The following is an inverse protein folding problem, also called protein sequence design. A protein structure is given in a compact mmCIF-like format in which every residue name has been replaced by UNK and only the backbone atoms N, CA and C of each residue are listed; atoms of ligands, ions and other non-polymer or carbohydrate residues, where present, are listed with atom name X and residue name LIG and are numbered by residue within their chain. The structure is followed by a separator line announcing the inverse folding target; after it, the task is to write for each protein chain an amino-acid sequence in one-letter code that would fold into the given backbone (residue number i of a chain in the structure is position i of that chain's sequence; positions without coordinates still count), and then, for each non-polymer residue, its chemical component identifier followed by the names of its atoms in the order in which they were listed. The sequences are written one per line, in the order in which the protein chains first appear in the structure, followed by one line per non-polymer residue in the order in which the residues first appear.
data_IF_778985090458
#
_entry.id   IF_778985090458
#
_cell.length_a   1.000
_cell.length_b   1.000
_cell.length_c   1.000
_cell.angle_alpha   90.00
_cell.angle_beta   90.00
_cell.angle_gamma   90.00
#
_symmetry.space_group_name_H-M   'P 1'
#
loop_
_entity.id
_entity.type
_entity.pdbx_description
1 polymer ?
#
# COMPACT_ATOMS: atom_id res chain seq x y z
N UNK A 1 6.16 19.08 22.28
CA UNK A 1 6.06 18.21 20.90
C UNK A 1 7.23 19.09 19.94
N UNK A 2 8.18 18.03 19.36
CA UNK A 2 8.99 18.06 18.76
C UNK A 2 8.80 19.35 17.57
N UNK A 3 9.28 20.29 17.41
CA UNK A 3 9.13 21.38 16.39
C UNK A 3 9.42 20.96 15.11
N UNK A 4 10.30 19.54 14.87
CA UNK A 4 10.62 19.14 13.52
C UNK A 4 9.75 18.26 13.02
N UNK A 5 9.01 17.54 14.26
CA UNK A 5 7.39 16.40 14.02
C UNK A 5 6.67 16.82 13.51
N UNK A 6 6.21 18.55 13.63
CA UNK A 6 5.27 19.72 13.44
C UNK A 6 5.32 19.87 11.69
N UNK A 7 6.35 20.31 11.14
CA UNK A 7 6.93 20.21 10.23
C UNK A 7 6.70 19.41 9.13
N UNK A 8 7.58 18.22 9.13
CA UNK A 8 6.48 17.07 8.29
C UNK A 8 5.84 16.76 8.72
N UNK A 9 4.89 16.91 9.47
CA UNK A 9 3.15 16.41 9.39
C UNK A 9 2.63 17.23 8.38
N UNK A 10 2.75 18.82 8.72
CA UNK A 10 2.30 20.00 7.88
C UNK A 10 2.75 19.83 6.75
N UNK A 11 3.83 19.34 6.44
CA UNK A 11 4.40 18.88 5.02
C UNK A 11 3.75 17.81 4.13
N UNK A 12 3.52 16.71 4.83
CA UNK A 12 2.98 15.28 4.49
C UNK A 12 1.29 15.98 4.34
N UNK A 13 0.30 16.73 4.85
CA UNK A 13 -0.51 17.48 4.60
C UNK A 13 -0.94 18.23 3.60
N UNK A 14 -0.20 19.13 3.74
CA UNK A 14 0.23 19.78 1.86
C UNK A 14 0.45 19.02 0.87
N UNK A 15 1.15 18.09 0.74
CA UNK A 15 1.21 17.38 0.04
C UNK A 15 -0.12 16.12 -0.48
N UNK A 16 -0.57 16.11 0.55
CA UNK A 16 -1.98 15.06 0.30
C UNK A 16 -2.78 15.89 -0.41
N UNK A 17 -3.13 17.30 0.36
CA UNK A 17 -4.17 17.95 -0.10
C UNK A 17 -4.47 18.58 -0.92
N UNK A 18 -3.01 18.97 -1.64
CA UNK A 18 -2.46 19.92 -2.56
C UNK A 18 -2.82 18.45 -3.83
N UNK A 19 -2.14 17.40 -3.73
CA UNK A 19 -1.78 16.27 -4.69
C UNK A 19 -3.11 16.43 -5.19
N UNK A 20 -4.21 15.40 -4.01
CA UNK A 20 -5.39 14.47 -4.50
C UNK A 20 -6.62 15.58 -4.64
N UNK A 21 -6.86 17.12 -4.30
CA UNK A 21 -7.67 17.76 -4.13
C UNK A 21 -7.85 18.99 -4.92
N UNK A 22 -6.21 19.37 -4.59
CA UNK A 22 -6.23 20.92 -5.59
C UNK A 22 -5.58 20.60 -7.17
N UNK A 23 -4.63 19.72 -7.05
CA UNK A 23 -3.67 19.45 -7.97
C UNK A 23 -4.60 18.51 -9.46
N UNK A 24 -5.02 17.26 -8.72
CA UNK A 24 -6.15 16.83 -9.72
C UNK A 24 -7.02 17.91 -10.38
N UNK A 25 -7.49 18.63 -9.27
CA UNK A 25 -9.12 19.09 -10.25
C UNK A 25 -8.60 20.40 -11.39
N UNK A 26 -7.34 20.82 -11.10
CA UNK A 26 -6.64 21.91 -11.83
C UNK A 26 -6.49 20.94 -12.98
N UNK A 27 -5.67 19.91 -12.86
CA UNK A 27 -5.03 19.03 -13.93
C UNK A 27 -6.48 18.63 -14.91
N UNK A 28 -7.28 18.18 -14.16
CA UNK A 28 -8.01 17.44 -15.05
C UNK A 28 -8.83 18.61 -15.80
N UNK A 29 -9.42 19.61 -15.41
CA UNK A 29 -9.61 20.60 -15.96
C UNK A 29 -8.86 21.38 -17.24
N UNK A 30 -7.74 21.44 -17.08
CA UNK A 30 -6.98 21.89 -18.07
C UNK A 30 -6.91 21.06 -19.07
N UNK A 31 -6.74 19.64 -18.38
CA UNK A 31 -6.54 18.21 -19.47
C UNK A 31 -7.44 18.54 -20.99
N UNK A 32 -8.66 18.97 -20.01
CA UNK A 32 -10.03 19.28 -20.96
C UNK A 32 -9.59 20.05 -21.76
N UNK A 33 -9.45 21.51 -21.08
CA UNK A 33 -9.17 22.48 -22.18
C UNK A 33 -8.16 22.77 -23.05
N UNK A 34 -7.06 21.71 -22.75
CA UNK A 34 -6.05 21.67 -23.83
C UNK A 34 -6.49 20.46 -24.87
N UNK A 35 -7.18 19.56 -24.40
CA UNK A 35 -7.27 18.63 -25.14
C UNK A 35 -8.55 19.02 -26.33
N UNK A 36 -9.38 19.85 -25.74
CA UNK A 36 -10.51 20.04 -26.61
C UNK A 36 -9.96 21.75 -27.65
N UNK A 37 -8.91 22.47 -27.36
CA UNK A 37 -8.14 23.37 -28.01
C UNK A 37 -7.38 22.96 -28.94
N UNK A 38 -6.78 22.09 -28.99
CA UNK A 38 -5.63 21.21 -29.48
C UNK A 38 -5.90 20.28 -30.46
N UNK A 39 -7.22 19.42 -30.44
CA UNK A 39 -7.83 18.48 -31.19
C UNK A 39 -9.02 18.68 -32.02
N UNK A 40 -9.69 19.12 -31.26
CA UNK A 40 -10.85 19.92 -31.76
C UNK A 40 -11.54 21.53 -32.28
N UNK A 41 -11.14 22.37 -31.80
CA UNK A 41 -11.37 23.56 -32.08
C UNK A 41 -11.05 24.12 -33.03
N UNK A 42 -9.98 23.93 -33.95
CA UNK A 42 -9.74 24.22 -35.62
C UNK A 42 -9.79 22.52 -36.40
N UNK A 43 -10.49 21.89 -36.08
CA UNK A 43 -11.09 20.13 -36.69
C UNK A 43 -12.25 20.52 -37.16
N UNK A 44 -12.30 19.32 -38.07
CA UNK A 44 -13.45 18.78 -38.52
C UNK A 44 -14.65 18.58 -37.39
N UNK A 45 -13.79 18.56 -36.32
CA UNK A 45 -14.84 18.08 -35.02
C UNK A 45 -15.04 19.02 -34.44
N UNK A 46 -14.95 19.97 -34.24
CA UNK A 46 -16.11 21.26 -34.17
C UNK A 46 -17.19 21.05 -34.16
N UNK A 47 -17.45 20.43 -35.53
CA UNK A 47 -19.02 20.63 -36.14
C UNK A 47 -19.71 19.44 -35.08
N UNK A 48 -19.32 18.76 -34.45
CA UNK A 48 -19.95 17.17 -33.28
C UNK A 48 -19.84 18.08 -32.26
N UNK A 49 -18.41 19.09 -31.77
CA UNK A 49 -18.57 19.77 -30.19
C UNK A 49 -18.08 21.75 -30.49
N UNK A 50 -19.44 21.93 -30.39
CA UNK A 50 -18.79 23.84 -30.84
C UNK A 50 -18.63 24.31 -29.82
N UNK A 51 -18.52 23.56 -28.66
CA UNK A 51 -18.37 24.16 -27.24
C UNK A 51 -17.72 23.76 -26.91
N UNK A 52 -17.06 24.02 -25.31
CA UNK A 52 -15.95 23.21 -24.48
C UNK A 52 -16.67 22.48 -23.84
N UNK A 53 -17.88 23.05 -23.16
CA UNK A 53 -19.04 22.52 -22.36
C UNK A 53 -19.55 21.30 -22.78
N UNK A 54 -19.71 21.39 -24.03
CA UNK A 54 -20.50 20.12 -24.81
C UNK A 54 -19.63 18.62 -24.70
N UNK A 55 -18.38 19.12 -24.71
CA UNK A 55 -17.14 18.34 -24.92
C UNK A 55 -17.06 18.09 -23.45
N UNK A 56 -16.68 19.26 -22.66
CA UNK A 56 -16.49 19.07 -21.48
C UNK A 56 -17.07 17.65 -20.48
N UNK A 57 -18.54 18.09 -20.68
CA UNK A 57 -19.71 17.06 -20.19
C UNK A 57 -19.56 15.63 -20.68
N UNK A 58 -19.57 15.41 -21.91
CA UNK A 58 -19.36 13.82 -22.37
C UNK A 58 -17.78 13.54 -22.01
N UNK A 59 -16.42 14.59 -21.73
CA UNK A 59 -15.19 13.60 -21.54
C UNK A 59 -15.08 13.49 -20.11
N UNK A 60 -15.89 14.26 -19.25
CA UNK A 60 -16.84 14.00 -17.73
C UNK A 60 -17.24 12.30 -17.56
N UNK A 61 -18.27 12.40 -18.47
CA UNK A 61 -19.13 10.86 -18.18
C UNK A 61 -18.29 9.96 -18.89
N UNK A 62 -17.37 10.21 -19.67
CA UNK A 62 -16.46 8.80 -20.42
C UNK A 62 -15.71 8.72 -18.74
N UNK A 63 -14.67 9.67 -19.42
CA UNK A 63 -12.95 9.33 -18.43
C UNK A 63 -13.58 9.46 -16.82
N UNK A 64 -14.45 9.60 -16.35
CA UNK A 64 -14.67 8.90 -14.87
C UNK A 64 -15.10 7.72 -14.73
N UNK A 65 -15.71 6.94 -15.54
CA UNK A 65 -16.26 5.37 -15.79
C UNK A 65 -14.62 4.62 -15.82
N UNK A 66 -14.43 4.87 -16.88
CA UNK A 66 -12.84 5.09 -17.44
C UNK A 66 -11.58 4.33 -16.54
N UNK A 67 -11.60 5.46 -15.45
CA UNK A 67 -10.77 5.30 -14.26
C UNK A 67 -11.17 5.01 -13.49
N UNK A 68 -12.38 4.84 -12.87
CA UNK A 68 -12.67 3.65 -12.51
C UNK A 68 -12.50 2.54 -12.97
N UNK A 69 -12.91 1.98 -14.10
CA UNK A 69 -12.57 0.26 -14.59
C UNK A 69 -10.64 0.64 -14.42
N UNK A 70 -10.20 1.54 -14.56
CA UNK A 70 -8.47 1.01 -14.87
C UNK A 70 -8.13 1.05 -13.77
N UNK A 71 -8.60 1.72 -12.23
CA UNK A 71 -8.34 1.51 -11.07
C UNK A 71 -8.51 1.00 -10.32
N UNK A 72 -9.80 0.01 -11.06
CA UNK A 72 -10.31 -1.17 -10.65
C UNK A 72 -9.19 -2.62 -10.77
N UNK A 73 -9.22 -2.72 -12.03
CA UNK A 73 -7.78 -3.29 -12.84
C UNK A 73 -6.80 -3.32 -12.01
N UNK A 74 -6.23 -2.55 -11.97
CA UNK A 74 -4.63 -2.33 -11.41
C UNK A 74 -4.88 -2.35 -9.58
N UNK A 75 -5.86 -2.35 -9.06
CA UNK A 75 -5.94 -3.00 -7.59
C UNK A 75 -6.10 -4.23 -7.35
N UNK A 76 -6.70 -4.90 -8.57
CA UNK A 76 -7.30 -6.68 -8.61
C UNK A 76 -6.36 -7.16 -9.39
N UNK A 77 -5.97 -7.03 -10.34
CA UNK A 77 -5.30 -7.53 -11.49
C UNK A 77 -3.80 -7.20 -11.78
N UNK A 78 -3.37 -6.20 -10.94
CA UNK A 78 -1.97 -5.91 -11.57
C UNK A 78 -1.03 -5.89 -10.62
N UNK A 79 -0.05 -6.73 -10.95
CA UNK A 79 1.42 -6.89 -10.02
C UNK A 79 1.41 -5.20 -9.38
N UNK A 80 1.16 -4.43 -9.87
CA UNK A 80 1.90 -3.08 -9.40
C UNK A 80 1.21 -2.65 -7.86
N UNK A 81 -0.15 -2.80 -7.89
CA UNK A 81 -1.14 -3.01 -6.50
C UNK A 81 -0.22 -3.52 -5.63
N UNK A 82 0.53 -4.63 -5.83
CA UNK A 82 1.08 -5.52 -4.70
C UNK A 82 2.19 -5.03 -4.49
N UNK A 83 3.22 -4.32 -5.30
CA UNK A 83 4.43 -3.71 -5.44
C UNK A 83 4.38 -2.55 -4.86
N UNK A 84 3.03 -1.77 -4.65
CA UNK A 84 2.70 -0.34 -3.79
C UNK A 84 2.53 -1.14 -2.37
N UNK A 85 1.81 -1.72 -2.28
CA UNK A 85 1.30 -2.51 -0.94
C UNK A 85 2.86 -3.07 -0.30
N UNK A 86 3.87 -3.98 -0.98
CA UNK A 86 4.69 -4.14 -0.19
C UNK A 86 5.79 -3.27 0.41
N UNK A 87 6.26 -2.14 -0.68
CA UNK A 87 7.32 -1.03 -0.58
C UNK A 87 6.42 -0.11 0.60
N UNK A 88 5.21 -0.06 0.42
CA UNK A 88 4.59 0.56 1.52
C UNK A 88 4.77 -0.16 2.78
N UNK A 89 5.17 -1.20 3.17
CA UNK A 89 5.21 -2.30 4.03
C UNK A 89 6.69 -1.95 5.36
N UNK A 90 7.54 -2.38 3.78
CA UNK A 90 8.69 -2.24 4.11
C UNK A 90 9.62 -0.65 4.48
N UNK A 91 8.85 0.14 3.94
CA UNK A 91 9.45 1.59 4.15
C UNK A 91 8.49 2.10 5.40
N UNK A 92 8.14 1.55 5.92
CA UNK A 92 7.60 1.86 7.23
C UNK A 92 8.45 1.20 8.11
N UNK A 93 9.03 2.16 9.07
CA UNK A 93 10.29 1.88 9.44
C UNK A 93 9.62 1.25 10.59
N UNK A 94 9.00 0.75 11.49
CA UNK A 94 8.15 0.68 12.67
C UNK A 94 7.58 -1.53 12.24
N UNK A 95 8.19 -1.87 10.98
CA UNK A 95 7.44 -2.97 10.31
C UNK A 95 8.58 -4.09 10.72
N UNK A 96 8.53 -3.97 12.04
CA UNK A 96 9.44 -5.36 12.74
C UNK A 96 8.45 -6.65 13.16
N UNK A 97 7.03 -6.57 12.21
CA UNK A 97 6.52 -7.57 12.89
C UNK A 97 6.35 -8.03 11.18
N UNK A 98 5.29 -9.30 11.16
CA UNK A 98 4.77 -10.24 10.60
C UNK A 98 4.34 -9.55 9.49
N UNK A 99 4.69 -10.25 8.37
CA UNK A 99 3.89 -9.55 7.42
C UNK A 99 2.12 -10.01 7.28
N UNK A 100 1.27 -9.91 7.03
CA UNK A 100 -0.32 -9.79 6.93
C UNK A 100 -0.22 -11.34 5.85
N UNK A 101 -1.33 -12.22 5.60
CA UNK A 101 -1.29 -13.22 4.51
C UNK A 101 -0.55 -14.38 5.03
N UNK A 102 -0.32 -14.98 4.07
CA UNK A 102 0.00 -16.48 4.08
C UNK A 102 1.21 -16.75 5.23
N UNK A 103 2.21 -15.69 5.78
CA UNK A 103 2.56 -15.63 6.37
C UNK A 103 2.86 -15.48 7.76
N UNK A 104 1.45 -14.93 8.26
CA UNK A 104 0.62 -15.02 9.35
C UNK A 104 -0.45 -15.92 9.66
N UNK A 105 -0.89 -16.33 8.39
CA UNK A 105 -2.05 -17.84 8.33
C UNK A 105 -1.46 -19.00 8.31
N UNK A 106 -0.63 -19.17 7.80
CA UNK A 106 0.25 -20.16 7.31
C UNK A 106 1.57 -20.60 7.76
N UNK A 107 2.30 -19.66 7.53
CA UNK A 107 4.11 -19.84 7.32
C UNK A 107 4.62 -20.11 8.78
N UNK A 108 4.25 -18.85 9.53
CA UNK A 108 4.51 -18.76 10.96
C UNK A 108 4.20 -19.82 12.02
N UNK A 109 2.82 -19.84 11.86
CA UNK A 109 2.05 -20.91 12.59
C UNK A 109 2.21 -22.24 12.50
N UNK A 110 2.77 -22.48 11.41
CA UNK A 110 3.12 -23.85 11.02
C UNK A 110 4.67 -24.06 11.41
N UNK A 111 5.68 -23.17 11.27
CA UNK A 111 6.62 -22.84 11.76
C UNK A 111 6.75 -23.55 13.83
N UNK A 112 5.83 -22.86 14.05
CA UNK A 112 5.70 -22.87 15.69
C UNK A 112 5.43 -24.06 16.06
N UNK A 113 4.25 -24.66 15.47
CA UNK A 113 3.74 -26.04 15.48
C UNK A 113 4.96 -27.20 15.15
N UNK A 114 5.45 -26.99 14.02
CA UNK A 114 6.73 -27.89 13.74
C UNK A 114 7.61 -27.91 15.27
N UNK A 115 8.44 -26.79 15.23
CA UNK A 115 8.81 -27.13 16.74
C UNK A 115 8.64 -27.31 17.80
N UNK A 116 7.24 -26.89 18.24
CA UNK A 116 6.73 -27.77 19.23
C UNK A 116 6.69 -29.10 19.58
N UNK A 117 6.44 -29.90 18.08
CA UNK A 117 6.14 -31.54 17.97
C UNK A 117 7.51 -31.84 18.23
N UNK A 118 8.80 -31.36 17.26
CA UNK A 118 10.09 -32.01 17.67
C UNK A 118 10.68 -31.94 18.99
N UNK A 119 10.31 -30.91 19.52
CA UNK A 119 10.83 -30.47 20.96
C UNK A 119 10.08 -31.65 22.45
N UNK A 120 8.61 -31.97 21.67
CA UNK A 120 8.32 -33.30 21.85
C UNK A 120 8.77 -35.01 21.80
N UNK A 121 9.23 -34.79 20.87
CA UNK A 121 9.86 -36.12 20.10
C UNK A 121 11.26 -36.15 21.09
N UNK A 122 12.32 -35.29 20.77
CA UNK A 122 13.49 -34.74 21.26
C UNK A 122 13.99 -36.11 22.64
N UNK A 123 12.77 -36.09 23.74
CA UNK A 123 12.40 -36.15 24.72
C UNK A 123 13.59 -35.94 25.86
N UNK A 124 14.85 -36.70 26.57
CA UNK A 124 16.39 -36.40 26.99
C UNK A 124 16.88 -35.97 26.44
N UNK A 125 17.15 -36.36 25.12
CA UNK A 125 18.41 -35.97 23.77
C UNK A 125 18.73 -34.94 24.19
N UNK A 126 18.44 -33.43 24.43
CA UNK A 126 18.67 -32.22 24.91
C UNK A 126 19.49 -31.99 26.24
N UNK A 127 20.47 -31.23 26.27
CA UNK A 127 20.66 -30.14 27.39
C UNK A 127 20.07 -29.23 27.85
N UNK A 128 20.40 -28.88 28.67
CA UNK A 128 19.63 -27.74 29.59
C UNK A 128 19.08 -26.32 28.92
N UNK A 129 20.78 -26.07 28.21
CA UNK A 129 20.87 -24.61 27.44
C UNK A 129 20.25 -24.94 26.37
N UNK A 130 20.31 -26.07 25.37
CA UNK A 130 20.06 -26.15 24.72
C UNK A 130 18.06 -25.56 24.31
N UNK A 131 17.76 -26.31 25.27
CA UNK A 131 16.53 -26.40 25.88
C UNK A 131 15.84 -24.72 25.77
N UNK A 132 16.46 -24.26 26.62
CA UNK A 132 16.01 -22.89 27.08
C UNK A 132 16.21 -21.97 26.35
N UNK A 133 17.04 -21.62 25.20
CA UNK A 133 16.97 -20.58 24.07
C UNK A 133 15.56 -21.15 22.99
N UNK A 134 15.73 -22.63 22.73
CA UNK A 134 14.60 -23.11 21.87
C UNK A 134 12.83 -22.42 22.59
N UNK A 135 12.63 -22.34 23.48
CA UNK A 135 12.10 -21.88 24.57
C UNK A 135 11.78 -20.33 24.19
N UNK A 136 12.93 -19.27 24.18
CA UNK A 136 12.98 -17.65 24.21
C UNK A 136 12.74 -17.70 22.57
N UNK A 137 13.43 -18.47 21.58
CA UNK A 137 13.15 -18.23 20.69
C UNK A 137 11.56 -18.29 19.98
N UNK A 138 10.92 -19.68 20.55
CA UNK A 138 9.16 -19.70 20.15
C UNK A 138 8.85 -18.96 21.13
N UNK A 139 8.68 -17.89 21.94
CA UNK A 139 8.56 -17.27 22.82
C UNK A 139 7.98 -15.79 21.62
N UNK A 140 9.32 -15.79 21.43
CA UNK A 140 9.84 -14.72 20.28
C UNK A 140 8.69 -14.40 18.85
N UNK A 141 9.05 -15.62 18.75
CA UNK A 141 8.40 -16.08 17.38
C UNK A 141 6.85 -16.05 17.68
N UNK A 142 5.78 -17.35 18.81
CA UNK A 142 4.93 -16.87 19.15
C UNK A 142 4.44 -14.79 19.43
N UNK A 143 5.80 -14.37 19.72
CA UNK A 143 5.53 -13.09 20.04
C UNK A 143 4.86 -12.60 18.64
N UNK A 144 6.16 -12.78 17.75
CA UNK A 144 5.75 -12.41 15.85
C UNK A 144 4.66 -13.04 15.07
N UNK A 145 4.12 -13.38 15.67
CA UNK A 145 2.95 -14.41 15.20
C UNK A 145 1.40 -13.75 15.68
N UNK A 146 1.89 -13.86 16.93
CA UNK A 146 0.68 -12.80 17.74
C UNK A 146 0.65 -11.48 17.25
N UNK A 147 2.04 -11.05 16.33
CA UNK A 147 2.05 -9.88 15.54
C UNK A 147 3.45 -9.13 16.71
N UNK A 148 3.72 -9.32 17.51
CA UNK A 148 4.69 -8.00 17.87
C UNK A 148 5.66 -8.35 16.94
N UNK A 149 6.43 -6.72 17.37
CA UNK A 149 7.77 -6.29 16.87
C UNK A 149 9.16 -6.92 17.76
N UNK A 150 9.91 -7.52 17.06
CA UNK A 150 11.10 -8.22 17.36
C UNK A 150 12.01 -7.52 17.07
N UNK A 151 13.42 -7.22 18.05
CA UNK A 151 14.76 -5.99 17.81
C UNK A 151 14.42 -4.64 18.11
N UNK A 152 13.81 -3.96 17.97
CA UNK A 152 14.10 -2.50 18.33
C UNK A 152 14.62 -2.29 19.98
N UNK A 153 15.50 -1.42 19.49
CA UNK A 153 16.35 -1.10 20.46
C UNK A 153 17.34 0.12 20.22
N UNK A 154 16.53 1.00 20.46
CA UNK A 154 16.38 2.98 20.14
C UNK A 154 16.77 3.35 19.06
#
# INVERSE_FOLDING_TARGET
MNFERMIFRSWFYLRVGYGIYIAFLIGFVSNIIVIYKLAIADTSLVSVFPHLTEFAILAVLIASPLSVIIGLYHMRRTAAFAADATVSMEANPYVYKIIPGKEREVTIPLSIMTARVLLKLAGDKLTPEEKQELEEVLAKADKLLLGHSVGLKK
#
